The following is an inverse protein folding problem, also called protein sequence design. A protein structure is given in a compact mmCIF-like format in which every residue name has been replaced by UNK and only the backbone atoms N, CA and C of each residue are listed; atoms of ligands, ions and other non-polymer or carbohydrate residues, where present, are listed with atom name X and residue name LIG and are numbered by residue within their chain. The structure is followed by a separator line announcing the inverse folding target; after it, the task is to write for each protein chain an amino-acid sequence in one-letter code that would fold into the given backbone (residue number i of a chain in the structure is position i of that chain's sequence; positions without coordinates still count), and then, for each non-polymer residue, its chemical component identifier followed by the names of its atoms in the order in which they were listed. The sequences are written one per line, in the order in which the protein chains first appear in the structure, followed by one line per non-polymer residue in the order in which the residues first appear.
data_IF_248630495428
#
_entry.id   IF_248630495428
#
_cell.length_a   1.000
_cell.length_b   1.000
_cell.length_c   1.000
_cell.angle_alpha   90.00
_cell.angle_beta   90.00
_cell.angle_gamma   90.00
#
_symmetry.space_group_name_H-M   'P 1'
#
loop_
_entity.id
_entity.type
_entity.pdbx_description
1 polymer ?
#
# COMPACT_ATOMS: atom_id res chain seq x y z
N UNK A 1 65.10 19.73 -32.42
CA UNK A 1 63.94 19.46 -32.41
C UNK A 1 63.03 18.37 -31.68
N UNK A 2 62.64 19.01 -31.05
CA UNK A 2 61.14 18.34 -30.31
C UNK A 2 60.53 17.45 -31.31
N UNK A 3 61.00 16.36 -31.46
CA UNK A 3 59.54 15.11 -31.58
C UNK A 3 58.16 15.00 -31.01
N UNK A 4 57.05 15.49 -31.48
CA UNK A 4 56.03 15.53 -30.81
C UNK A 4 55.58 14.04 -31.12
N UNK A 5 55.81 12.85 -30.51
CA UNK A 5 55.39 11.89 -30.79
C UNK A 5 53.54 11.99 -29.88
N UNK A 6 52.87 11.65 -31.12
CA UNK A 6 51.65 11.42 -31.16
C UNK A 6 51.43 10.07 -30.62
N UNK A 7 50.85 9.65 -29.06
CA UNK A 7 50.72 8.19 -28.83
C UNK A 7 49.16 7.94 -29.39
N UNK A 8 49.62 6.62 -30.56
CA UNK A 8 48.48 6.33 -31.24
C UNK A 8 47.76 5.78 -30.25
N UNK A 9 46.65 6.48 -29.88
CA UNK A 9 45.70 5.67 -28.99
C UNK A 9 44.54 4.26 -29.41
N UNK A 10 45.20 3.24 -29.15
CA UNK A 10 44.45 1.83 -29.24
C UNK A 10 43.19 2.31 -29.15
N UNK A 11 42.08 2.01 -30.35
CA UNK A 11 41.02 1.67 -30.79
C UNK A 11 40.22 1.02 -29.83
N UNK A 12 40.71 0.14 -29.40
CA UNK A 12 40.21 -1.07 -28.03
C UNK A 12 40.19 -0.28 -26.90
N UNK A 13 41.14 0.91 -25.82
CA UNK A 13 41.07 1.42 -25.32
C UNK A 13 40.15 2.79 -25.34
N UNK A 14 39.76 3.53 -26.62
CA UNK A 14 38.71 4.53 -26.55
C UNK A 14 37.62 3.88 -26.90
N UNK A 15 36.99 2.27 -27.04
CA UNK A 15 35.87 1.86 -27.36
C UNK A 15 35.88 1.21 -25.28
N UNK A 16 36.11 1.09 -24.69
CA UNK A 16 36.09 0.45 -23.40
C UNK A 16 36.14 2.02 -22.78
N UNK A 17 36.24 3.19 -23.09
CA UNK A 17 36.20 4.14 -22.62
C UNK A 17 34.35 4.62 -22.62
N UNK A 18 34.42 4.28 -23.98
CA UNK A 18 32.95 4.68 -24.36
C UNK A 18 31.70 3.92 -23.49
N UNK A 19 32.32 2.58 -23.32
CA UNK A 19 31.16 1.72 -22.72
C UNK A 19 31.13 1.68 -21.24
N UNK A 20 32.36 2.47 -20.64
CA UNK A 20 32.61 2.74 -19.05
C UNK A 20 31.80 4.05 -19.16
N UNK A 21 31.69 5.16 -20.00
CA UNK A 21 31.08 6.23 -19.48
C UNK A 21 29.32 6.03 -20.00
N UNK A 22 28.85 4.86 -20.56
CA UNK A 22 27.53 4.04 -20.75
C UNK A 22 26.76 3.91 -19.69
N UNK A 23 27.66 2.98 -19.14
CA UNK A 23 27.37 2.81 -17.36
C UNK A 23 27.25 3.39 -16.75
N UNK A 24 28.41 4.70 -16.81
CA UNK A 24 28.17 5.93 -15.64
C UNK A 24 27.39 6.73 -15.73
N UNK A 25 26.74 6.99 -17.08
CA UNK A 25 25.78 7.80 -17.77
C UNK A 25 24.08 7.19 -17.45
N UNK A 26 24.32 5.66 -17.52
CA UNK A 26 23.27 5.31 -17.11
C UNK A 26 22.89 5.16 -15.55
N UNK A 27 24.22 4.72 -14.37
CA UNK A 27 23.73 4.89 -13.26
C UNK A 27 23.32 6.44 -12.95
N UNK A 28 23.86 7.23 -13.59
CA UNK A 28 23.68 8.78 -13.01
C UNK A 28 22.04 8.83 -13.19
N UNK A 29 21.86 8.26 -14.23
CA UNK A 29 20.34 8.70 -14.83
C UNK A 29 19.71 7.92 -13.83
N UNK A 30 19.60 6.86 -13.45
CA UNK A 30 18.77 5.67 -12.48
C UNK A 30 18.89 6.39 -11.24
N UNK A 31 20.23 7.15 -10.63
CA UNK A 31 19.83 8.01 -9.48
C UNK A 31 18.90 8.76 -9.71
N UNK A 32 18.92 9.83 -10.32
CA UNK A 32 18.91 11.01 -10.73
C UNK A 32 16.92 10.55 -11.04
N UNK A 33 16.87 9.07 -11.14
CA UNK A 33 15.19 8.91 -11.68
C UNK A 33 14.66 9.05 -10.28
N UNK A 34 15.29 7.81 -9.55
CA UNK A 34 15.13 7.54 -8.49
C UNK A 34 14.80 8.60 -7.34
N UNK A 35 15.59 9.41 -7.17
CA UNK A 35 15.32 10.78 -6.50
C UNK A 35 14.47 11.91 -6.78
N UNK A 36 13.73 11.97 -8.13
CA UNK A 36 12.99 12.62 -8.68
C UNK A 36 11.43 12.01 -8.67
N UNK A 37 11.69 10.69 -8.59
CA UNK A 37 10.41 9.78 -7.98
C UNK A 37 9.82 9.84 -6.76
N UNK A 38 11.11 10.41 -5.88
CA UNK A 38 11.17 10.56 -4.47
C UNK A 38 10.21 11.57 -4.28
N UNK A 39 10.69 12.72 -4.84
CA UNK A 39 10.03 13.83 -4.10
C UNK A 39 8.65 14.03 -5.01
N UNK A 40 8.49 13.30 -5.79
CA UNK A 40 7.17 13.20 -6.05
C UNK A 40 6.10 12.99 -4.79
N UNK A 41 6.59 11.97 -4.28
CA UNK A 41 6.31 11.01 -2.98
C UNK A 41 6.25 11.96 -1.66
N UNK A 42 7.38 12.48 -1.79
CA UNK A 42 7.64 13.78 -0.37
C UNK A 42 6.59 14.61 -0.63
N UNK A 43 6.53 15.43 -1.57
CA UNK A 43 5.57 16.66 -1.63
C UNK A 43 4.18 16.29 -1.41
N UNK A 44 3.69 14.87 -1.92
CA UNK A 44 2.00 14.51 -1.72
C UNK A 44 1.96 14.23 -0.12
N UNK A 45 3.29 14.61 0.51
CA UNK A 45 2.86 13.91 2.34
C UNK A 45 3.09 15.50 2.78
N UNK A 46 3.56 16.34 2.02
CA UNK A 46 3.93 17.66 3.68
C UNK A 46 2.37 18.32 3.35
N UNK A 47 1.59 17.96 2.18
CA UNK A 47 0.23 19.29 1.76
C UNK A 47 -0.83 18.45 2.16
N UNK A 48 -0.75 17.13 2.94
CA UNK A 48 -1.72 16.40 4.14
C UNK A 48 -1.47 16.87 5.54
N UNK A 49 -0.69 17.45 5.74
CA UNK A 49 -0.16 18.18 7.34
C UNK A 49 -0.96 19.53 7.61
N UNK A 50 -0.81 20.40 7.04
CA UNK A 50 -1.80 21.77 7.14
C UNK A 50 -2.89 22.05 7.18
N UNK A 51 -3.95 21.43 7.01
CA UNK A 51 -5.33 21.57 6.87
C UNK A 51 -6.61 20.38 8.34
N UNK A 52 -5.66 20.34 8.97
CA UNK A 52 -6.45 19.54 10.46
C UNK A 52 -5.75 20.05 11.38
N UNK A 53 -5.70 21.19 12.06
CA UNK A 53 -6.03 22.49 13.37
C UNK A 53 -7.69 22.06 13.60
N UNK A 54 -8.05 20.89 13.42
CA UNK A 54 -9.31 20.22 14.18
C UNK A 54 -8.80 19.73 15.45
N UNK A 55 -9.09 20.29 16.59
CA UNK A 55 -8.16 20.11 17.94
C UNK A 55 -9.82 19.14 18.53
N UNK A 56 -8.69 17.95 18.46
CA UNK A 56 -9.33 16.74 19.00
C UNK A 56 -7.82 16.56 19.41
N UNK A 57 -7.80 16.21 20.78
CA UNK A 57 -6.64 15.34 21.44
C UNK A 57 -6.46 13.75 20.83
N UNK A 58 -5.39 13.45 20.66
CA UNK A 58 -5.64 12.00 20.20
C UNK A 58 -5.92 11.16 21.34
N UNK A 59 -7.17 10.32 21.18
CA UNK A 59 -7.72 9.58 21.83
C UNK A 59 -7.39 8.55 21.81
N UNK A 60 -6.42 8.42 22.73
CA UNK A 60 -5.38 7.70 23.28
C UNK A 60 -6.87 5.93 23.96
N UNK A 61 -7.04 5.35 22.58
CA UNK A 61 -7.63 4.28 23.27
C UNK A 61 -7.37 3.19 24.02
N UNK A 62 -7.19 2.98 25.14
CA UNK A 62 -7.23 1.72 26.18
C UNK A 62 -7.21 0.48 25.03
N UNK A 63 -6.26 -0.60 25.62
CA UNK A 63 -6.52 -1.59 25.02
C UNK A 63 -8.27 -2.41 24.77
N UNK A 64 -8.73 -2.22 25.87
CA UNK A 64 -10.03 -2.87 26.20
C UNK A 64 -10.83 -2.10 25.15
N UNK A 65 -11.04 -0.75 25.05
CA UNK A 65 -11.86 0.35 24.08
C UNK A 65 -11.20 -0.17 22.70
N UNK A 66 -10.02 -0.59 22.31
CA UNK A 66 -9.57 -0.68 20.98
C UNK A 66 -10.65 -2.29 20.72
N UNK A 67 -10.19 -3.23 21.31
CA UNK A 67 -11.42 -4.44 21.04
C UNK A 67 -12.73 -4.15 21.30
N UNK A 68 -13.27 -3.63 22.32
CA UNK A 68 -15.05 -3.28 21.86
C UNK A 68 -15.55 -2.30 20.46
N UNK A 69 -14.39 -1.32 19.97
CA UNK A 69 -14.48 -0.73 18.79
C UNK A 69 -14.13 -1.26 17.54
N UNK A 70 -13.49 -2.60 18.02
CA UNK A 70 -12.66 -2.87 16.59
C UNK A 70 -14.06 -4.52 16.30
N UNK A 71 -14.84 -4.86 17.50
CA UNK A 71 -15.52 -5.96 17.41
C UNK A 71 -17.09 -5.01 16.58
N UNK A 72 -17.53 -3.84 17.34
CA UNK A 72 -18.10 -3.19 17.08
C UNK A 72 -18.12 -2.65 15.29
N UNK A 73 -17.18 -2.14 14.89
CA UNK A 73 -17.01 -1.93 13.48
C UNK A 73 -17.34 -3.33 12.59
N UNK A 74 -16.74 -4.42 13.03
CA UNK A 74 -17.04 -5.67 11.78
C UNK A 74 -18.12 -5.99 12.56
N UNK A 75 -19.26 -5.79 13.67
CA UNK A 75 -20.48 -5.96 13.28
C UNK A 75 -21.34 -5.50 12.70
N UNK A 76 -20.89 -3.97 12.61
CA UNK A 76 -21.48 -2.98 11.53
C UNK A 76 -21.40 -3.70 10.22
N UNK A 77 -20.32 -3.92 9.90
CA UNK A 77 -19.83 -4.40 8.18
C UNK A 77 -20.69 -5.73 8.18
N UNK A 78 -21.02 -6.61 8.99
CA UNK A 78 -21.64 -7.90 8.76
C UNK A 78 -23.15 -7.75 8.92
N UNK A 79 -23.76 -6.29 9.59
CA UNK A 79 -24.86 -6.08 9.37
C UNK A 79 -25.62 -5.37 7.78
N UNK A 80 -24.67 -4.70 7.80
CA UNK A 80 -24.73 -4.16 6.44
C UNK A 80 -25.00 -4.98 5.25
N UNK A 81 -23.93 -5.83 5.23
CA UNK A 81 -23.76 -7.06 3.99
C UNK A 81 -25.07 -7.73 4.11
N UNK A 82 -25.28 -8.18 5.35
CA UNK A 82 -26.59 -9.09 5.55
C UNK A 82 -28.15 -8.53 5.29
N UNK A 83 -27.81 -6.73 5.62
CA UNK A 83 -29.38 -5.96 5.09
C UNK A 83 -29.44 -5.69 3.47
N UNK A 84 -28.32 -5.84 2.64
CA UNK A 84 -27.90 -5.72 1.07
C UNK A 84 -28.28 -4.64 0.92
N UNK A 85 -27.44 -3.48 1.86
CA UNK A 85 -26.57 -2.27 1.30
C UNK A 85 -26.20 -1.79 0.14
N UNK A 86 -26.92 -1.66 -0.84
CA UNK A 86 -26.18 -1.12 -2.11
C UNK A 86 -25.03 -0.61 -2.32
N UNK A 87 -25.14 0.38 -1.06
CA UNK A 87 -23.50 1.68 -1.24
C UNK A 87 -22.18 0.75 -0.63
N UNK A 88 -22.71 -0.41 -0.11
CA UNK A 88 -21.39 -1.24 0.83
C UNK A 88 -20.55 -2.80 -0.18
N UNK A 89 -19.88 -1.88 -1.26
CA UNK A 89 -19.24 -2.55 -2.07
C UNK A 89 -17.55 -3.06 -1.12
N UNK A 90 -17.12 -4.29 -1.94
CA UNK A 90 -15.92 -5.00 -1.71
C UNK A 90 -15.45 -3.38 -1.07
N UNK A 91 -14.59 -2.31 -1.96
CA UNK A 91 -13.83 -1.86 -2.02
C UNK A 91 -14.44 -0.47 -0.71
N UNK A 92 -15.82 -0.28 -0.17
CA UNK A 92 -15.54 0.56 0.79
C UNK A 92 -15.34 -0.65 2.13
N UNK A 93 -15.42 -1.72 1.95
CA UNK A 93 -15.31 -2.96 2.81
C UNK A 93 -13.65 -2.78 3.43
N UNK A 94 -12.97 -2.80 2.48
CA UNK A 94 -11.31 -2.97 2.51
C UNK A 94 -10.93 -1.62 3.07
N UNK A 95 -11.66 -0.58 2.27
CA UNK A 95 -10.94 0.49 3.46
C UNK A 95 -11.26 0.92 4.56
N UNK A 96 -12.74 0.07 4.94
CA UNK A 96 -13.20 0.32 6.29
C UNK A 96 -12.35 -0.48 7.20
N UNK A 97 -11.95 -1.97 6.77
CA UNK A 97 -11.09 -2.60 7.29
C UNK A 97 -9.66 -2.08 7.87
N UNK A 98 -9.21 -1.19 6.81
CA UNK A 98 -7.82 -0.56 6.74
C UNK A 98 -8.10 0.63 7.48
N UNK A 99 -8.91 0.90 8.12
CA UNK A 99 -9.63 2.55 8.77
C UNK A 99 -9.73 1.88 10.28
N UNK A 100 -9.26 0.90 10.64
CA UNK A 100 -9.78 -0.06 12.04
C UNK A 100 -8.46 -0.04 12.76
N UNK A 101 -8.89 0.67 14.00
CA UNK A 101 -7.81 -0.07 15.43
C UNK A 101 -8.21 -1.72 15.26
N UNK A 102 -6.66 -2.41 15.03
CA UNK A 102 -6.79 -3.63 15.40
C UNK A 102 -5.67 -4.10 17.06
N UNK A 103 -6.74 -4.81 17.78
CA UNK A 103 -5.84 -5.61 18.36
C UNK A 103 -4.88 -6.44 18.12
N UNK A 104 -3.51 -6.31 18.87
CA UNK A 104 -2.19 -6.86 18.51
C UNK A 104 -2.63 -8.36 18.26
N UNK A 105 -3.18 -8.94 18.97
CA UNK A 105 -3.45 -10.58 19.18
C UNK A 105 -4.28 -10.77 18.12
N UNK A 106 -5.11 -9.93 17.21
CA UNK A 106 -5.59 -10.31 15.92
C UNK A 106 -5.25 -9.80 14.87
N UNK A 107 -4.39 -8.75 14.90
CA UNK A 107 -3.46 -8.30 13.96
C UNK A 107 -3.22 -9.60 12.55
N UNK A 108 -2.67 -10.68 13.07
CA UNK A 108 -2.36 -11.68 12.05
C UNK A 108 -3.69 -12.12 11.05
N UNK A 109 -4.39 -12.41 11.86
CA UNK A 109 -5.67 -12.87 11.32
C UNK A 109 -6.59 -11.53 10.52
N UNK A 110 -6.81 -10.71 10.77
CA UNK A 110 -7.46 -9.38 10.20
C UNK A 110 -6.58 -9.35 8.88
N UNK A 111 -5.14 -9.42 9.01
CA UNK A 111 -4.63 -9.13 7.68
C UNK A 111 -4.68 -10.17 6.43
N UNK A 112 -4.78 -11.56 7.21
CA UNK A 112 -5.32 -12.77 5.75
C UNK A 112 -6.67 -12.56 5.96
N UNK A 113 -7.69 -11.61 5.95
CA UNK A 113 -8.86 -11.68 5.69
C UNK A 113 -8.82 -10.57 5.13
N UNK A 114 -7.73 -9.49 5.53
CA UNK A 114 -7.91 -8.50 4.24
C UNK A 114 -7.69 -8.46 2.71
N UNK A 115 -6.87 -9.93 3.08
CA UNK A 115 -5.53 -9.70 1.51
C UNK A 115 -7.22 -11.22 0.84
N UNK A 116 -7.86 -11.72 1.98
CA UNK A 116 -8.38 -12.88 1.29
C UNK A 116 -9.84 -11.78 0.64
N UNK A 117 -10.28 -10.70 1.44
CA UNK A 117 -11.39 -9.61 0.87
C UNK A 117 -10.59 -8.91 -0.81
N UNK A 118 -9.30 -9.05 -0.44
CA UNK A 118 -8.97 -8.24 -1.67
C UNK A 118 -8.68 -9.01 -2.84
N UNK A 119 -8.38 -10.36 -2.75
CA UNK A 119 -8.35 -11.39 -3.52
C UNK A 119 -9.70 -10.98 -4.08
N UNK A 120 -10.81 -11.65 -3.57
CA UNK A 120 -12.15 -11.52 -3.66
C UNK A 120 -12.81 -10.34 -4.85
N UNK A 121 -12.26 -9.49 -4.59
CA UNK A 121 -12.40 -8.36 -5.54
C UNK A 121 -12.16 -8.53 -6.56
N UNK A 122 -10.62 -8.79 -7.07
CA UNK A 122 -10.25 -9.53 -7.86
C UNK A 122 -10.50 -10.56 -8.79
N UNK A 123 -11.28 -11.71 -7.94
CA UNK A 123 -11.77 -12.45 -8.67
C UNK A 123 -13.32 -12.73 -8.73
N UNK A 124 -14.01 -11.22 -8.30
CA UNK A 124 -15.11 -10.74 -8.24
C UNK A 124 -16.10 -10.99 -9.49
N UNK A 125 -15.03 -10.80 -10.83
CA UNK A 125 -15.79 -11.15 -12.40
C UNK A 125 -16.36 -12.75 -12.26
N UNK A 126 -15.99 -13.81 -11.57
CA UNK A 126 -15.94 -15.01 -12.58
C UNK A 126 -16.71 -15.73 -10.72
N UNK A 127 -17.37 -15.04 -10.04
CA UNK A 127 -18.11 -15.15 -8.71
C UNK A 127 -19.56 -14.95 -8.43
N UNK A 128 -20.58 -15.23 -8.22
CA UNK A 128 -21.65 -14.34 -8.26
C UNK A 128 -22.06 -13.48 -6.81
N UNK A 129 -22.28 -12.53 -7.13
CA UNK A 129 -22.39 -11.29 -5.76
C UNK A 129 -23.17 -12.12 -4.08
N UNK A 130 -23.99 -12.47 -4.54
CA UNK A 130 -24.15 -13.44 -3.29
C UNK A 130 -23.39 -14.11 -2.77
N UNK A 131 -22.71 -15.61 -3.62
CA UNK A 131 -21.65 -16.00 -2.90
C UNK A 131 -20.53 -14.86 -1.93
N UNK A 132 -20.18 -14.23 -2.87
CA UNK A 132 -19.09 -13.17 -2.47
C UNK A 132 -19.51 -12.95 -1.10
N UNK A 133 -20.43 -11.85 -1.30
CA UNK A 133 -21.74 -11.18 0.34
C UNK A 133 -21.23 -12.41 1.14
N UNK A 134 -21.77 -14.00 0.42
CA UNK A 134 -21.57 -14.94 1.70
C UNK A 134 -20.23 -15.36 2.45
N UNK A 135 -19.51 -15.08 1.47
CA UNK A 135 -17.41 -15.79 1.96
C UNK A 135 -17.22 -14.49 2.72
N UNK A 136 -17.48 -13.46 2.33
CA UNK A 136 -17.08 -11.97 3.00
C UNK A 136 -17.54 -11.57 4.35
N UNK A 137 -18.83 -12.21 4.73
CA UNK A 137 -19.43 -12.17 6.00
C UNK A 137 -18.93 -13.38 7.05
N UNK A 138 -18.69 -14.34 5.90
CA UNK A 138 -17.91 -15.64 7.25
C UNK A 138 -16.14 -15.33 7.55
N UNK A 139 -15.77 -14.40 6.65
CA UNK A 139 -13.90 -14.13 6.73
C UNK A 139 -14.48 -12.90 7.81
N UNK A 140 -15.44 -11.64 7.59
CA UNK A 140 -15.56 -10.97 8.75
C UNK A 140 -16.06 -11.71 10.38
N UNK A 141 -16.76 -12.42 10.21
CA UNK A 141 -17.64 -12.72 11.53
C UNK A 141 -16.52 -13.89 12.45
N UNK A 142 -15.30 -14.65 11.54
CA UNK A 142 -14.11 -15.36 12.23
C UNK A 142 -13.56 -14.44 13.08
N UNK A 143 -13.72 -12.95 12.69
CA UNK A 143 -12.71 -12.41 13.14
C UNK A 143 -13.52 -11.75 14.96
N UNK A 144 -14.74 -12.14 14.52
CA UNK A 144 -15.61 -11.32 16.22
C UNK A 144 -15.57 -12.49 17.19
N UNK A 145 -16.02 -14.02 16.26
CA UNK A 145 -15.50 -15.56 17.11
C UNK A 145 -14.59 -15.96 17.94
N UNK A 146 -13.38 -15.24 17.28
CA UNK A 146 -11.82 -15.66 18.25
C UNK A 146 -11.68 -15.35 19.22
#
# INVERSE_FOLDING_TARGET
MFFSRHPRVDKTVIALGIIALFIISSFIFLVLYITRNSTEILHRSSDIQSDREIGTTPVVLTPEEIVVEYTQQLSHIVAQLKSGDEDLTLTSIEHTLFSVHVPQENLSKHLSVSIRIRTLREEGNTLSTEAVQTEVISLISSLIDS
#
